data_IF_605578825142
#
_entry.id   IF_605578825142
#
_cell.length_a   1.000
_cell.length_b   1.000
_cell.length_c   1.000
_cell.angle_alpha   90.00
_cell.angle_beta   90.00
_cell.angle_gamma   90.00
#
_symmetry.space_group_name_H-M   'P 1'
#
loop_
_entity.id
_entity.type
_entity.pdbx_description
1 polymer ?
#
# COMPACT_ATOMS: atom_id res chain seq x y z
N UNK A 1 7.95 -3.84 -0.29
CA UNK A 1 7.13 -3.70 -1.45
C UNK A 1 7.35 -2.34 -2.18
N UNK A 2 7.79 -2.27 -3.63
CA UNK A 2 8.13 -0.84 -3.95
C UNK A 2 7.00 -0.75 -4.93
N UNK A 3 6.86 0.71 -4.95
CA UNK A 3 5.61 1.70 -5.62
C UNK A 3 6.37 2.41 -6.14
N UNK A 4 6.67 3.53 -7.41
CA UNK A 4 7.03 4.00 -8.10
C UNK A 4 6.73 4.65 -8.95
N UNK A 5 6.58 6.14 -9.45
CA UNK A 5 6.19 7.32 -10.44
C UNK A 5 5.00 8.18 -9.39
N UNK A 6 3.52 8.24 -10.10
CA UNK A 6 2.66 9.44 -9.45
C UNK A 6 2.87 9.07 -8.06
N UNK A 7 2.15 10.37 -7.85
CA UNK A 7 1.97 10.77 -6.61
C UNK A 7 0.77 9.53 -5.99
N UNK A 8 1.14 8.16 -5.64
CA UNK A 8 -0.39 7.12 -4.90
C UNK A 8 0.46 6.67 -3.85
N UNK A 9 -0.62 6.18 -3.09
CA UNK A 9 -0.22 5.16 -1.86
C UNK A 9 -1.09 3.77 -1.92
N UNK A 10 -0.28 2.71 -1.56
CA UNK A 10 -0.31 1.60 -1.46
C UNK A 10 -1.01 0.93 0.10
N UNK A 11 -2.13 0.53 0.27
CA UNK A 11 -2.44 0.18 1.45
C UNK A 11 -2.76 -1.23 1.62
N UNK A 12 -2.61 -1.94 2.50
CA UNK A 12 -2.85 -3.35 2.61
C UNK A 12 -4.56 -3.72 3.34
N UNK A 13 -5.13 -4.44 3.07
CA UNK A 13 -6.65 -4.86 3.47
C UNK A 13 -7.10 -6.57 3.48
N UNK A 14 -7.34 -6.70 4.51
CA UNK A 14 -7.73 -7.95 5.16
C UNK A 14 -8.59 -8.19 6.36
N UNK A 15 -9.47 -9.35 6.19
CA UNK A 15 -10.27 -9.76 7.55
C UNK A 15 -9.69 -9.49 9.09
N UNK A 16 -8.59 -9.87 8.56
CA UNK A 16 -7.70 -9.80 10.05
C UNK A 16 -6.87 -8.60 10.40
N UNK A 17 -7.05 -7.60 9.58
CA UNK A 17 -6.60 -6.39 10.11
C UNK A 17 -7.61 -5.39 10.99
N UNK A 18 -7.28 -4.88 11.90
CA UNK A 18 -8.37 -3.47 12.33
C UNK A 18 -8.58 -2.91 11.58
N UNK A 19 -7.84 -1.94 11.33
CA UNK A 19 -7.88 -0.94 9.52
C UNK A 19 -6.70 -1.51 8.77
N UNK A 20 -6.95 -0.62 7.54
CA UNK A 20 -6.12 -0.81 6.48
C UNK A 20 -4.53 -0.62 7.14
N UNK A 21 -3.24 -0.54 6.21
CA UNK A 21 -2.26 -1.15 6.79
C UNK A 21 -1.36 -0.15 5.62
N UNK A 22 -0.63 0.76 5.62
CA UNK A 22 0.16 1.22 4.91
C UNK A 22 1.20 0.71 4.32
N UNK A 23 1.74 0.32 3.22
CA UNK A 23 2.36 -0.14 2.65
C UNK A 23 3.79 0.43 1.83
N UNK A 24 3.84 1.56 2.05
CA UNK A 24 4.80 2.92 1.69
C UNK A 24 5.94 3.02 2.47
N UNK A 25 6.99 2.84 1.92
CA UNK A 25 8.67 3.27 2.54
C UNK A 25 8.65 3.72 3.80
N UNK A 26 8.08 4.77 3.91
CA UNK A 26 7.55 5.71 5.45
C UNK A 26 6.91 5.26 6.23
N UNK A 27 5.52 3.65 6.16
CA UNK A 27 5.33 3.86 7.13
C UNK A 27 5.52 3.27 8.26
N UNK A 28 5.26 3.65 9.13
CA UNK A 28 5.80 2.58 10.83
C UNK A 28 5.13 1.66 10.73
N UNK A 29 4.23 0.82 10.30
CA UNK A 29 4.20 -0.73 10.52
C UNK A 29 5.26 -1.20 9.49
N UNK A 30 6.16 -1.27 8.74
CA UNK A 30 7.24 -1.63 8.28
C UNK A 30 8.40 -1.93 8.79
N UNK A 31 9.08 -3.10 9.43
CA UNK A 31 10.37 -3.14 10.01
C UNK A 31 11.40 -2.51 9.36
N UNK A 32 12.51 -2.54 10.20
CA UNK A 32 13.63 -1.71 9.41
C UNK A 32 14.01 -1.95 7.71
N UNK A 33 13.42 -2.99 7.13
CA UNK A 33 13.72 -3.89 5.61
C UNK A 33 12.92 -2.99 4.79
N UNK A 34 11.88 -2.43 5.27
CA UNK A 34 10.42 -2.03 4.59
C UNK A 34 9.40 -3.58 4.61
N UNK A 35 9.46 -4.13 5.44
CA UNK A 35 8.55 -5.10 5.52
C UNK A 35 7.55 -5.23 6.12
N UNK A 36 6.20 -5.54 5.98
CA UNK A 36 5.07 -6.10 6.66
C UNK A 36 4.84 -7.24 7.10
N UNK A 37 5.32 -8.10 8.52
CA UNK A 37 4.63 -9.27 8.60
C UNK A 37 3.14 -9.63 9.27
N UNK A 38 2.66 -10.56 7.81
CA UNK A 38 1.27 -10.74 7.98
C UNK A 38 0.74 -11.09 9.12
N UNK A 39 0.00 -10.61 9.88
CA UNK A 39 -0.85 -11.53 11.12
C UNK A 39 -0.97 -12.54 11.67
N UNK A 40 -1.93 -13.07 10.11
CA UNK A 40 -2.34 -14.21 9.98
C UNK A 40 -2.65 -14.86 8.46
N UNK A 41 -2.75 -15.92 8.59
CA UNK A 41 -3.29 -16.67 6.78
C UNK A 41 -4.36 -16.37 6.38
N UNK A 42 -4.77 -15.74 5.24
CA UNK A 42 -5.86 -16.02 4.76
C UNK A 42 -5.78 -14.67 3.45
N UNK A 43 -7.01 -14.44 2.44
CA UNK A 43 -7.13 -13.13 1.36
C UNK A 43 -6.83 -11.53 2.19
N UNK A 44 -5.90 -11.42 1.22
CA UNK A 44 -5.52 -10.19 1.47
C UNK A 44 -5.58 -9.01 0.52
N UNK A 45 -6.15 -7.64 -0.02
CA UNK A 45 -6.67 -7.12 -0.52
C UNK A 45 -5.23 -5.92 -0.47
N UNK A 46 -4.49 -5.57 -1.55
CA UNK A 46 -3.68 -4.47 -1.64
C UNK A 46 -4.28 -3.30 -2.72
N UNK A 47 -4.88 -2.29 -2.31
CA UNK A 47 -5.46 -0.94 -3.07
C UNK A 47 -4.06 0.49 -3.16
N UNK A 48 -4.15 0.21 -4.82
CA UNK A 48 -3.64 1.71 -4.91
C UNK A 48 -4.34 2.91 -5.48
N UNK A 49 -4.26 4.12 -4.37
CA UNK A 49 -4.78 4.84 -4.65
C UNK A 49 -4.51 6.23 -4.28
N UNK A 50 -5.21 7.17 -5.01
CA UNK A 50 -4.28 8.97 -4.75
C UNK A 50 -5.11 9.59 -3.81
N UNK A 51 -4.72 10.59 -3.59
CA UNK A 51 -5.16 11.52 -3.00
C UNK A 51 -6.41 11.96 -3.08
N UNK A 52 -7.34 12.31 -2.08
CA UNK A 52 -8.72 13.07 -2.73
C UNK A 52 -8.73 14.56 -3.29
N UNK A 53 -7.73 14.75 -3.02
CA UNK A 53 -6.93 16.41 -3.77
C UNK A 53 -6.62 16.29 -5.24
N UNK A 54 -6.06 15.38 -5.44
CA UNK A 54 -5.49 14.92 -7.05
C UNK A 54 -7.08 13.75 -7.51
N UNK A 55 -7.84 13.32 -6.98
CA UNK A 55 -8.87 12.69 -7.48
C UNK A 55 -9.56 13.86 -7.70
N UNK A 56 -10.08 15.04 -6.82
CA UNK A 56 -11.06 15.66 -7.04
C UNK A 56 -10.64 16.80 -8.61
N UNK A 57 -9.57 16.59 -9.08
CA UNK A 57 -9.35 17.55 -9.95
C UNK A 57 -8.58 16.19 -11.38
N UNK A 58 -9.41 15.10 -11.68
CA UNK A 58 -8.91 14.22 -12.55
C UNK A 58 -7.59 13.85 -12.74
N UNK A 59 -6.77 14.23 -11.78
CA UNK A 59 -5.50 13.04 -12.25
C UNK A 59 -5.32 11.47 -12.73
N UNK A 60 -4.25 11.33 -13.24
CA UNK A 60 -4.39 9.95 -13.49
C UNK A 60 -3.18 9.94 -13.51
N UNK A 61 -2.25 9.56 -12.10
CA UNK A 61 -1.35 9.25 -12.02
C UNK A 61 -0.99 7.87 -12.72
N UNK A 62 0.43 7.42 -13.48
CA UNK A 62 0.93 6.66 -13.62
C UNK A 62 1.73 6.23 -12.79
N UNK A 63 1.75 4.98 -12.14
CA UNK A 63 2.24 4.12 -11.11
C UNK A 63 3.20 2.56 -11.66
N UNK A 64 4.06 2.37 -10.82
CA UNK A 64 4.49 0.98 -11.15
C UNK A 64 4.45 0.01 -9.25
N UNK A 65 4.45 -0.82 -9.87
CA UNK A 65 4.35 -1.51 -8.28
C UNK A 65 5.02 -2.82 -8.66
N UNK A 66 5.91 -3.35 -7.68
CA UNK A 66 6.42 -4.83 -7.44
C UNK A 66 6.41 -5.21 -5.90
N UNK A 67 5.64 -6.47 -5.87
CA UNK A 67 5.03 -7.31 -5.17
C UNK A 67 6.42 -8.61 -4.50
N UNK A 68 6.63 -8.56 -3.30
CA UNK A 68 7.74 -10.02 -3.16
C UNK A 68 6.66 -10.30 -1.65
N UNK A 69 6.22 -11.04 -2.15
CA UNK A 69 6.34 -12.08 -0.60
C UNK A 69 7.20 -13.68 -0.38
N UNK A 70 7.27 -13.45 1.38
CA UNK A 70 8.14 -14.49 1.46
C UNK A 70 8.16 -15.43 2.60
#
# INVERSE_FOLDING_TARGET
>A
MKLTGGNVEAYLWGNQLKDSINLGEYSPELDDKGIYILPASGEYEIRVLQPRSQARKDKKPQYWMSINIK
#
